data_IF_436202678940
#
_entry.id   IF_436202678940
#
_cell.length_a   1.000
_cell.length_b   1.000
_cell.length_c   1.000
_cell.angle_alpha   90.00
_cell.angle_beta   90.00
_cell.angle_gamma   90.00
#
_symmetry.space_group_name_H-M   'P 1'
#
loop_
_entity.id
_entity.type
_entity.pdbx_description
1 polymer ?
#
# COMPACT_ATOMS: atom_id res chain seq x y z
N UNK A 1 -16.75 30.35 -1.68
CA UNK A 1 -18.08 29.70 -1.58
C UNK A 1 -18.71 28.91 -2.30
N UNK A 2 -18.88 29.09 -3.79
CA UNK A 2 -19.62 28.34 -4.43
C UNK A 2 -18.88 26.94 -5.54
N UNK A 3 -17.82 27.26 -5.43
CA UNK A 3 -16.93 26.45 -6.51
C UNK A 3 -16.59 25.13 -5.62
N UNK A 4 -16.71 25.07 -4.45
CA UNK A 4 -16.56 23.94 -3.62
C UNK A 4 -17.91 22.54 -3.26
N UNK A 5 -19.41 23.30 -3.40
CA UNK A 5 -20.13 23.35 -3.61
C UNK A 5 -20.41 21.61 -4.84
N UNK A 6 -19.59 22.57 -6.16
CA UNK A 6 -20.08 22.07 -7.64
C UNK A 6 -19.03 20.90 -7.53
N UNK A 7 -18.24 20.93 -7.18
CA UNK A 7 -17.25 19.48 -6.95
C UNK A 7 -17.55 18.60 -5.91
N UNK A 8 -18.09 18.59 -5.14
CA UNK A 8 -18.84 17.70 -4.39
C UNK A 8 -19.95 16.99 -4.82
N UNK A 9 -21.29 17.67 -5.49
CA UNK A 9 -22.03 17.35 -6.42
C UNK A 9 -21.75 16.31 -7.64
N UNK A 10 -20.50 17.13 -8.44
CA UNK A 10 -20.08 16.38 -9.56
C UNK A 10 -19.23 14.75 -9.36
N UNK A 11 -18.62 15.03 -8.11
CA UNK A 11 -18.02 13.53 -7.48
C UNK A 11 -19.10 12.83 -6.57
N UNK A 12 -20.11 13.14 -6.35
CA UNK A 12 -21.28 11.89 -6.29
C UNK A 12 -22.31 11.33 -6.90
N UNK A 13 -22.40 12.29 -8.45
CA UNK A 13 -23.12 11.95 -9.42
C UNK A 13 -22.29 10.87 -10.05
N UNK A 14 -21.07 10.82 -9.76
CA UNK A 14 -19.99 10.18 -10.85
C UNK A 14 -19.70 9.25 -10.15
N UNK A 15 -19.66 8.65 -8.75
CA UNK A 15 -19.66 7.44 -8.09
C UNK A 15 -21.17 6.95 -7.96
N UNK A 16 -22.39 7.79 -8.15
CA UNK A 16 -23.78 7.09 -8.48
C UNK A 16 -23.77 6.65 -9.41
N UNK A 17 -23.16 6.94 -11.10
CA UNK A 17 -23.47 6.67 -12.28
C UNK A 17 -22.36 5.43 -12.68
N UNK A 18 -21.61 5.44 -11.81
CA UNK A 18 -20.68 3.89 -11.51
C UNK A 18 -21.66 2.79 -11.33
N UNK A 19 -22.31 2.74 -9.75
CA UNK A 19 -22.51 2.27 -8.94
C UNK A 19 -23.76 1.57 -10.02
N UNK A 20 -24.40 2.09 -10.35
CA UNK A 20 -25.59 1.88 -11.17
C UNK A 20 -25.24 1.33 -12.99
N UNK A 21 -24.23 1.39 -13.23
CA UNK A 21 -23.66 0.42 -14.04
C UNK A 21 -23.02 -0.75 -13.84
N UNK A 22 -22.41 -0.60 -12.73
CA UNK A 22 -21.46 -1.64 -12.24
C UNK A 22 -22.20 -2.30 -10.90
N UNK A 23 -23.46 -2.16 -10.30
CA UNK A 23 -23.62 -3.12 -9.21
C UNK A 23 -23.40 -3.60 -8.30
N UNK A 24 -22.56 -4.83 -8.94
CA UNK A 24 -21.66 -5.61 -8.04
C UNK A 24 -19.93 -5.20 -8.05
N UNK A 25 -19.98 -4.55 -7.41
CA UNK A 25 -18.63 -3.41 -7.42
C UNK A 25 -18.02 -3.61 -6.22
N UNK A 26 -16.46 -3.45 -6.43
CA UNK A 26 -15.91 -2.61 -4.88
C UNK A 26 -15.52 -1.68 -4.61
N UNK A 27 -15.94 -1.09 -3.91
CA UNK A 27 -15.89 0.78 -3.63
C UNK A 27 -14.33 1.15 -2.39
N UNK A 28 -13.88 1.55 -3.25
CA UNK A 28 -12.06 1.70 -2.21
C UNK A 28 -12.28 3.38 -1.63
N UNK A 29 -12.39 3.52 -0.67
CA UNK A 29 -12.01 4.93 -0.32
C UNK A 29 -10.78 4.80 0.27
N UNK A 30 -9.97 5.70 -0.59
CA UNK A 30 -8.76 5.91 0.36
C UNK A 30 -8.37 7.00 1.54
N UNK A 31 -7.96 7.24 2.82
CA UNK A 31 -7.41 7.97 3.15
C UNK A 31 -8.68 8.82 3.59
N UNK A 32 -9.71 7.98 4.13
CA UNK A 32 -10.98 8.51 4.63
C UNK A 32 -11.07 9.95 5.86
N UNK A 33 -9.86 9.51 6.54
CA UNK A 33 -10.00 10.79 7.12
C UNK A 33 -9.97 12.08 7.07
N UNK A 34 -9.34 12.06 5.80
CA UNK A 34 -9.10 13.44 4.68
C UNK A 34 -9.91 13.81 4.43
N UNK A 35 -11.49 13.11 4.36
CA UNK A 35 -12.54 13.50 3.66
C UNK A 35 -13.74 14.65 4.32
N UNK A 36 -14.15 15.33 3.29
CA UNK A 36 -15.20 16.48 4.04
C UNK A 36 -16.46 15.63 4.61
N UNK A 37 -17.06 16.64 6.56
CA UNK A 37 -17.92 15.75 6.54
C UNK A 37 -18.73 15.51 5.98
N UNK A 38 -19.28 15.66 5.21
CA UNK A 38 -20.57 15.52 4.05
C UNK A 38 -20.21 14.05 3.34
N UNK A 39 -19.23 13.20 3.42
CA UNK A 39 -18.68 12.62 2.55
C UNK A 39 -19.38 11.40 3.45
N UNK A 40 -18.86 11.49 4.73
CA UNK A 40 -19.40 10.29 6.28
C UNK A 40 -20.76 10.57 6.18
N UNK A 41 -21.90 11.76 6.12
CA UNK A 41 -23.19 11.91 5.82
C UNK A 41 -24.15 10.80 4.71
N UNK A 42 -22.99 10.99 3.42
CA UNK A 42 -23.18 9.79 2.74
C UNK A 42 -23.24 8.38 2.58
N UNK A 43 -22.07 8.20 3.69
CA UNK A 43 -21.62 6.82 3.65
C UNK A 43 -22.77 6.28 4.85
N UNK A 44 -22.72 7.28 5.79
CA UNK A 44 -24.04 6.77 6.78
C UNK A 44 -25.10 6.33 5.99
N UNK A 45 -25.76 6.97 5.47
CA UNK A 45 -27.06 6.98 4.73
C UNK A 45 -26.96 5.69 3.59
N UNK A 46 -25.40 5.66 2.87
CA UNK A 46 -25.18 4.27 1.89
C UNK A 46 -24.84 2.61 3.31
N UNK A 47 -24.82 2.89 4.14
CA UNK A 47 -24.32 1.88 5.19
C UNK A 47 -25.55 1.28 6.54
N UNK A 48 -26.79 2.59 6.35
CA UNK A 48 -27.96 2.51 7.19
C UNK A 48 -29.28 1.79 6.01
N UNK A 49 -29.32 2.50 4.49
CA UNK A 49 -30.30 2.30 3.80
C UNK A 49 -30.02 1.54 2.86
N UNK A 50 -28.32 1.22 2.61
CA UNK A 50 -27.83 0.52 1.72
C UNK A 50 -28.39 0.95 0.23
N UNK A 51 -28.81 2.63 0.07
CA UNK A 51 -29.01 3.53 -1.21
C UNK A 51 -28.99 4.77 -0.95
N UNK A 52 -28.39 5.38 -1.96
CA UNK A 52 -28.43 7.19 -2.12
C UNK A 52 -29.54 7.49 -3.03
N UNK A 53 -30.08 8.83 -3.11
CA UNK A 53 -30.52 9.55 -3.48
C UNK A 53 -29.81 10.60 -4.36
N UNK A 54 -29.48 10.18 -5.65
CA UNK A 54 -28.76 11.42 -6.66
C UNK A 54 -29.32 12.74 -6.89
N UNK A 55 -28.58 13.19 -7.09
CA UNK A 55 -29.04 15.09 -7.42
C UNK A 55 -30.44 15.02 -8.29
N UNK A 56 -30.96 13.92 -9.10
CA UNK A 56 -32.20 13.79 -9.87
C UNK A 56 -32.68 13.25 -9.13
N UNK A 57 -33.00 13.02 -7.91
CA UNK A 57 -34.29 12.24 -7.24
C UNK A 57 -34.43 10.76 -7.87
N UNK A 58 -33.00 10.27 -8.60
CA UNK A 58 -33.19 8.56 -8.48
C UNK A 58 -32.58 8.45 -7.43
N UNK A 59 -32.73 7.10 -6.88
CA UNK A 59 -32.47 5.67 -6.00
C UNK A 59 -31.21 5.24 -6.51
N UNK A 60 -30.16 5.09 -5.73
CA UNK A 60 -28.83 4.39 -6.49
C UNK A 60 -28.34 3.36 -5.36
N UNK A 61 -28.52 1.87 -5.82
CA UNK A 61 -28.27 0.86 -4.87
C UNK A 61 -27.15 0.23 -4.29
N UNK A 62 -26.39 -0.04 -3.75
CA UNK A 62 -25.69 -0.55 -3.11
C UNK A 62 -25.28 -1.32 -2.28
N UNK A 63 -26.31 -1.86 -2.12
CA UNK A 63 -26.43 -3.55 -1.44
C UNK A 63 -25.67 -4.62 -1.83
N UNK A 64 -25.34 -4.38 -3.36
CA UNK A 64 -24.63 -5.78 -3.64
C UNK A 64 -23.05 -5.04 -4.26
N UNK A 65 -22.25 -4.04 -3.01
CA UNK A 65 -20.99 -3.60 -3.05
C UNK A 65 -20.68 -3.58 -1.94
N UNK A 66 -19.08 -4.04 -2.03
CA UNK A 66 -18.36 -4.25 -1.14
C UNK A 66 -17.90 -2.67 -0.73
N UNK A 67 -18.09 -2.22 0.13
CA UNK A 67 -17.02 -0.66 0.75
C UNK A 67 -16.35 -1.27 1.44
N UNK A 68 -14.86 -0.62 1.10
CA UNK A 68 -13.41 -0.83 1.69
C UNK A 68 -13.14 0.71 2.29
N UNK A 69 -12.56 1.04 3.04
CA UNK A 69 -11.85 2.37 3.82
C UNK A 69 -10.21 2.29 4.18
N UNK A 70 -9.92 3.17 4.10
CA UNK A 70 -8.72 2.91 4.36
C UNK A 70 -8.20 4.05 5.38
N UNK A 71 -7.65 4.07 6.24
CA UNK A 71 -7.09 5.21 7.29
C UNK A 71 -5.51 5.55 7.66
N UNK A 72 -4.89 6.37 8.26
CA UNK A 72 -3.84 6.56 8.69
C UNK A 72 -3.88 7.12 10.53
N UNK A 73 -5.45 6.88 10.25
CA UNK A 73 -5.75 6.99 12.14
C UNK A 73 -4.85 6.20 13.09
N UNK A 74 -4.07 6.62 13.90
CA UNK A 74 -3.55 6.05 14.80
C UNK A 74 -2.14 5.86 14.61
N UNK A 75 -1.28 6.17 13.37
CA UNK A 75 -0.42 5.49 12.80
C UNK A 75 0.65 6.42 14.25
N UNK A 76 0.65 6.85 14.70
CA UNK A 76 1.46 7.79 15.50
C UNK A 76 1.57 6.48 16.86
N UNK A 77 0.80 6.49 17.34
CA UNK A 77 0.39 4.91 18.32
C UNK A 77 1.35 3.97 17.76
N UNK A 78 1.31 3.35 17.04
CA UNK A 78 1.98 2.20 16.24
C UNK A 78 3.56 2.47 16.17
N UNK A 79 4.22 3.52 16.19
CA UNK A 79 5.18 3.89 16.09
C UNK A 79 6.00 4.34 16.99
N UNK A 80 5.43 4.98 18.39
CA UNK A 80 5.72 5.49 19.31
C UNK A 80 5.74 4.47 20.58
N UNK A 81 5.70 3.54 20.42
CA UNK A 81 6.19 2.64 21.70
C UNK A 81 7.13 1.93 22.29
N UNK A 82 8.22 2.80 21.73
CA UNK A 82 9.88 3.05 21.79
C UNK A 82 10.00 3.88 23.59
N UNK A 83 9.05 5.33 23.06
CA UNK A 83 9.80 6.22 23.69
C UNK A 83 8.57 5.96 25.26
N UNK A 84 8.48 5.17 25.63
CA UNK A 84 7.43 4.87 26.93
C UNK A 84 8.09 4.22 28.16
N UNK A 85 9.49 3.85 27.81
CA UNK A 85 10.50 3.21 28.84
C UNK A 85 10.15 1.82 29.59
N UNK A 86 9.20 1.50 28.51
CA UNK A 86 8.66 -0.12 28.72
C UNK A 86 9.83 -1.30 27.80
N UNK A 87 10.20 -2.09 28.54
CA UNK A 87 10.97 -2.75 27.62
C UNK A 87 10.29 -3.65 26.97
N UNK A 88 10.08 -4.12 25.51
CA UNK A 88 9.09 -4.67 24.84
C UNK A 88 10.02 -6.25 25.28
N UNK A 89 9.38 -6.68 25.93
CA UNK A 89 9.53 -8.51 26.11
C UNK A 89 8.93 -8.88 24.56
N UNK A 90 10.03 -9.35 24.02
CA UNK A 90 9.62 -10.10 22.27
C UNK A 90 9.08 -11.53 22.58
N UNK A 91 9.18 -11.98 23.51
CA UNK A 91 8.07 -13.17 24.26
C UNK A 91 6.90 -13.48 23.72
N UNK A 92 6.18 -12.05 23.59
CA UNK A 92 4.54 -12.16 23.62
C UNK A 92 3.75 -11.21 22.02
N UNK A 93 4.23 -11.46 20.99
CA UNK A 93 3.80 -10.88 19.95
C UNK A 93 2.44 -10.93 19.62
N UNK A 94 1.82 -11.66 20.43
CA UNK A 94 0.14 -11.38 20.52
C UNK A 94 -0.44 -10.48 21.08
N UNK A 95 0.15 -10.08 22.02
CA UNK A 95 0.00 -9.48 23.46
C UNK A 95 0.05 -7.82 23.07
N UNK A 96 1.14 -7.76 22.57
CA UNK A 96 1.88 -6.34 21.78
C UNK A 96 0.85 -6.05 21.07
N UNK A 97 0.55 -6.81 19.66
CA UNK A 97 -0.49 -6.66 18.71
C UNK A 97 -2.26 -6.35 19.54
N UNK A 98 -2.13 -7.13 20.21
CA UNK A 98 -3.65 -6.74 20.98
C UNK A 98 -3.56 -5.05 21.79
N UNK A 99 -2.61 -4.80 22.00
CA UNK A 99 -2.33 -3.53 23.22
C UNK A 99 -2.01 -2.08 21.43
N UNK A 100 -1.78 -2.62 20.96
CA UNK A 100 -1.82 -1.41 19.77
C UNK A 100 -2.96 -1.65 19.16
N UNK A 101 -3.34 -2.59 18.83
CA UNK A 101 -5.14 -2.66 17.92
C UNK A 101 -5.55 -1.87 19.11
N UNK A 102 -5.46 -1.93 19.97
CA UNK A 102 -6.31 -1.02 21.33
C UNK A 102 -6.45 0.38 21.35
N UNK A 103 -4.79 0.74 21.43
CA UNK A 103 -4.48 2.36 21.04
C UNK A 103 -4.97 2.61 20.09
N UNK A 104 -4.95 2.32 18.57
CA UNK A 104 -5.16 2.66 17.52
C UNK A 104 -6.83 2.72 17.56
N UNK A 105 -7.93 1.82 18.08
CA UNK A 105 -9.18 2.20 18.02
C UNK A 105 -9.36 2.82 19.50
N UNK A 106 -8.54 3.41 20.41
CA UNK A 106 -8.79 4.58 20.90
C UNK A 106 -8.82 6.20 20.11
N UNK A 107 -7.84 5.93 19.12
CA UNK A 107 -7.78 7.16 18.40
C UNK A 107 -8.69 7.26 16.88
N UNK A 108 -8.80 6.22 16.82
CA UNK A 108 -10.07 5.91 15.82
C UNK A 108 -11.22 6.36 16.38
N UNK A 109 -11.93 6.16 17.68
CA UNK A 109 -12.62 6.64 18.07
C UNK A 109 -12.54 8.22 18.52
N UNK A 110 -11.82 8.75 18.26
CA UNK A 110 -11.55 10.44 18.25
C UNK A 110 -11.63 11.30 17.09
N UNK A 111 -11.60 10.61 16.31
CA UNK A 111 -11.76 11.09 14.91
C UNK A 111 -12.87 10.06 14.24
N UNK A 112 -13.64 9.63 14.24
CA UNK A 112 -14.44 9.11 13.99
C UNK A 112 -15.79 9.21 14.94
N UNK A 113 -17.15 9.36 14.14
CA UNK A 113 -18.15 9.58 15.39
C UNK A 113 -18.34 7.96 15.70
N UNK A 114 -19.46 7.80 16.42
CA UNK A 114 -19.54 6.76 17.07
C UNK A 114 -20.60 5.49 16.32
N UNK A 115 -21.61 6.71 15.74
CA UNK A 115 -22.42 6.53 14.87
C UNK A 115 -22.42 5.72 13.89
N UNK A 116 -21.03 6.37 13.05
CA UNK A 116 -20.56 5.48 11.94
C UNK A 116 -19.35 4.16 12.00
N UNK A 117 -18.79 4.12 13.07
CA UNK A 117 -17.89 3.16 13.84
C UNK A 117 -18.85 1.78 13.73
N UNK A 118 -20.16 2.17 14.37
CA UNK A 118 -21.02 0.98 14.83
C UNK A 118 -21.67 0.28 13.46
N UNK A 119 -21.39 1.24 11.90
CA UNK A 119 -21.98 0.63 11.00
C UNK A 119 -20.86 0.16 10.25
N UNK A 120 -20.24 0.06 10.48
CA UNK A 120 -18.58 -1.21 9.84
C UNK A 120 -19.08 -2.53 10.33
N UNK A 121 -18.47 -3.30 9.41
CA UNK A 121 -18.58 -4.69 9.82
C UNK A 121 -17.45 -4.94 10.60
N UNK A 122 -16.65 -4.91 9.85
CA UNK A 122 -15.17 -5.34 10.37
C UNK A 122 -14.19 -3.94 10.19
N UNK A 123 -13.16 -4.07 11.47
CA UNK A 123 -12.09 -2.94 11.14
C UNK A 123 -10.59 -3.97 11.42
N UNK A 124 -9.79 -3.64 10.72
CA UNK A 124 -8.62 -4.60 10.45
C UNK A 124 -7.50 -3.54 10.47
N UNK A 125 -6.65 -3.53 11.52
CA UNK A 125 -5.44 -3.01 12.15
C UNK A 125 -4.18 -3.66 11.74
N UNK A 126 -3.68 -2.62 10.82
CA UNK A 126 -2.32 -3.36 9.95
C UNK A 126 -1.18 -3.51 11.15
N UNK A 127 -0.37 -4.39 11.01
CA UNK A 127 0.68 -3.92 11.77
C UNK A 127 1.98 -3.62 11.28
N UNK A 128 3.12 -2.92 11.82
CA UNK A 128 4.18 -2.21 11.21
C UNK A 128 4.90 -4.07 10.44
N UNK A 129 5.23 -3.32 9.06
CA UNK A 129 5.96 -4.37 8.62
C UNK A 129 7.63 -4.73 9.41
N UNK A 130 8.07 -5.62 9.58
CA UNK A 130 9.66 -6.41 10.06
C UNK A 130 10.33 -6.52 8.84
N UNK A 131 11.33 -6.00 8.61
CA UNK A 131 12.33 -6.56 8.16
C UNK A 131 12.47 -7.67 7.19
N UNK A 132 12.20 -8.67 7.73
CA UNK A 132 11.96 -9.98 6.94
C UNK A 132 10.40 -9.79 6.03
N UNK A 133 9.80 -9.02 6.37
CA UNK A 133 8.58 -8.46 5.51
C UNK A 133 8.61 -7.87 4.49
N UNK A 134 9.36 -6.77 4.58
CA UNK A 134 10.31 -5.96 3.88
C UNK A 134 10.62 -6.73 3.10
N UNK A 135 11.93 -7.57 3.24
CA UNK A 135 12.47 -8.57 2.63
C UNK A 135 11.64 -9.60 1.60
N UNK A 136 10.79 -10.05 2.00
CA UNK A 136 9.44 -10.55 1.04
C UNK A 136 8.78 -9.90 0.43
N UNK A 137 8.79 -8.22 0.54
CA UNK A 137 7.89 -7.68 -0.94
C UNK A 137 9.33 -7.25 -1.37
N UNK A 138 10.47 -7.11 -1.16
CA UNK A 138 11.49 -6.85 -2.10
C UNK A 138 11.73 -8.01 -2.67
N UNK A 139 11.40 -9.42 -2.78
CA UNK A 139 11.60 -10.06 -3.53
C UNK A 139 10.31 -10.09 -4.24
N UNK A 140 9.30 -10.07 -3.97
CA UNK A 140 8.44 -9.87 -5.33
C UNK A 140 8.28 -8.57 -6.25
N UNK A 141 8.92 -7.74 -6.10
CA UNK A 141 9.21 -6.82 -6.65
C UNK A 141 10.29 -7.28 -7.83
N UNK A 142 11.05 -7.66 -7.41
CA UNK A 142 12.72 -8.29 -7.99
C UNK A 142 11.86 -9.55 -9.09
N UNK A 143 11.02 -10.33 -8.77
CA UNK A 143 10.63 -11.85 -9.44
C UNK A 143 9.47 -10.78 -10.37
N UNK A 144 8.75 -10.07 -10.15
CA UNK A 144 7.96 -9.43 -11.36
C UNK A 144 9.25 -8.75 -12.62
N UNK A 145 10.51 -7.84 -12.03
CA UNK A 145 11.11 -7.30 -12.41
C UNK A 145 12.18 -8.26 -13.73
N UNK A 146 12.38 -9.96 -12.71
CA UNK A 146 12.30 -10.85 -13.83
C UNK A 146 12.05 -11.26 -14.76
N UNK A 147 10.60 -11.42 -14.36
CA UNK A 147 9.45 -11.82 -15.52
C UNK A 147 9.79 -10.83 -16.63
N UNK A 148 9.63 -9.73 -16.70
CA UNK A 148 9.52 -8.52 -17.39
C UNK A 148 10.38 -8.33 -18.30
N UNK A 149 12.30 -8.44 -17.94
CA UNK A 149 13.76 -8.90 -18.24
C UNK A 149 13.78 -9.89 -19.10
N UNK A 150 12.92 -11.25 -18.95
CA UNK A 150 13.12 -12.20 -19.74
C UNK A 150 11.88 -12.45 -20.85
N UNK A 151 10.67 -11.62 -20.88
CA UNK A 151 9.83 -11.77 -21.45
C UNK A 151 9.89 -10.43 -22.71
N UNK A 152 11.08 -9.49 -22.15
CA UNK A 152 10.93 -8.33 -23.46
C UNK A 152 12.39 -8.31 -23.90
N UNK A 153 13.23 -8.65 -22.82
CA UNK A 153 14.87 -8.57 -23.43
C UNK A 153 15.75 -9.74 -23.45
N UNK A 154 15.02 -11.07 -23.43
CA UNK A 154 15.10 -12.30 -22.97
C UNK A 154 16.86 -11.85 -21.93
N UNK A 155 16.35 -11.57 -20.68
CA UNK A 155 18.02 -11.23 -19.90
C UNK A 155 17.48 -11.76 -18.97
N UNK A 156 18.06 -12.68 -18.34
CA UNK A 156 18.01 -13.28 -17.14
C UNK A 156 18.71 -12.79 -16.16
N UNK A 157 17.87 -12.64 -15.03
CA UNK A 157 18.26 -11.71 -13.60
C UNK A 157 18.34 -12.49 -12.66
N UNK A 158 19.51 -12.44 -12.34
CA UNK A 158 19.87 -13.32 -10.47
C UNK A 158 20.61 -12.09 -9.64
N UNK A 159 19.65 -12.23 -8.56
CA UNK A 159 20.67 -11.93 -7.21
C UNK A 159 20.73 -12.41 -5.77
N UNK A 160 21.97 -11.67 -5.56
CA UNK A 160 21.97 -12.69 -4.03
C UNK A 160 21.50 -12.44 -3.23
N UNK A 161 21.59 -13.59 -2.18
CA UNK A 161 20.45 -12.91 -0.43
C UNK A 161 20.98 -11.74 -0.01
N UNK A 162 22.31 -11.53 -0.09
CA UNK A 162 23.16 -10.21 0.38
C UNK A 162 22.71 -9.45 -0.23
N UNK A 163 22.45 -9.56 -1.58
CA UNK A 163 21.94 -7.89 -2.35
C UNK A 163 20.26 -7.35 -2.00
N UNK A 164 19.38 -8.42 -1.79
CA UNK A 164 18.19 -8.73 -1.49
C UNK A 164 18.61 -7.75 0.38
N UNK A 165 19.37 -8.23 1.18
CA UNK A 165 18.94 -7.64 2.23
C UNK A 165 19.80 -6.33 2.43
N UNK A 166 20.38 -6.30 1.62
CA UNK A 166 20.75 -4.22 1.19
C UNK A 166 19.76 -3.51 0.53
N UNK A 167 18.58 -4.23 -0.46
CA UNK A 167 17.59 -3.59 -0.72
C UNK A 167 16.38 -3.20 0.47
N UNK A 168 16.38 -4.78 1.50
CA UNK A 168 15.35 -4.32 2.37
C UNK A 168 15.45 -3.32 3.30
N UNK A 169 16.97 -3.26 3.72
CA UNK A 169 17.28 -2.41 4.35
C UNK A 169 17.29 -1.06 4.03
N UNK A 170 17.87 -0.89 2.88
CA UNK A 170 17.48 1.01 2.16
C UNK A 170 15.94 1.08 1.91
N UNK A 171 15.00 0.08 1.40
CA UNK A 171 13.93 0.13 1.30
C UNK A 171 13.22 0.09 2.22
N UNK A 172 13.25 0.01 3.78
CA UNK A 172 12.92 0.30 4.67
C UNK A 172 13.13 1.95 5.50
N UNK A 173 11.67 1.93 5.72
CA UNK A 173 11.41 3.55 6.55
C UNK A 173 10.54 3.03 7.68
N UNK A 174 11.04 3.82 9.42
CA UNK A 174 10.41 3.45 10.28
C UNK A 174 8.68 3.88 10.24
N UNK A 175 8.95 4.56 9.85
CA UNK A 175 7.76 5.76 9.28
C UNK A 175 6.53 5.57 8.51
N UNK A 176 7.37 4.91 6.88
CA UNK A 176 6.79 4.97 5.63
C UNK A 176 7.07 3.29 5.43
N UNK A 177 7.00 2.53 6.29
CA UNK A 177 7.33 1.14 6.53
C UNK A 177 8.49 0.48 5.01
N UNK A 178 7.73 0.24 4.07
CA UNK A 178 8.09 -0.60 2.60
C UNK A 178 7.45 0.37 1.29
N UNK A 179 7.31 1.49 1.68
CA UNK A 179 6.61 2.42 0.92
C UNK A 179 8.16 3.02 -0.08
N UNK A 180 9.34 3.33 0.07
CA UNK A 180 10.59 3.32 -0.28
C UNK A 180 11.40 2.20 -1.22
N UNK A 181 10.66 1.21 -0.71
CA UNK A 181 11.50 0.19 -1.35
C UNK A 181 11.18 0.03 -2.95
N UNK A 182 10.22 0.84 -3.54
CA UNK A 182 9.71 0.32 -5.20
C UNK A 182 10.63 1.45 -5.89
N UNK A 183 10.99 2.33 -4.90
CA UNK A 183 11.85 3.58 -5.51
C UNK A 183 13.39 3.40 -5.31
N UNK A 184 13.77 2.49 -4.41
CA UNK A 184 15.03 2.11 -4.15
C UNK A 184 14.99 1.25 -5.41
N UNK A 185 14.44 0.23 -5.25
CA UNK A 185 14.67 -0.78 -6.85
C UNK A 185 14.61 -0.11 -8.33
N UNK A 186 13.90 0.53 -8.56
CA UNK A 186 13.86 1.16 -9.60
C UNK A 186 15.13 2.25 -9.66
N UNK A 187 15.76 2.95 -8.57
CA UNK A 187 17.19 3.93 -9.14
C UNK A 187 18.12 2.82 -8.98
N UNK A 188 18.26 1.95 -8.26
CA UNK A 188 19.73 1.24 -7.86
C UNK A 188 18.97 -0.30 -8.79
N UNK A 189 18.39 -0.33 -9.22
CA UNK A 189 18.28 -1.45 -10.25
C UNK A 189 18.00 -1.64 -11.99
N UNK A 190 16.76 -0.61 -11.86
CA UNK A 190 15.75 -0.85 -12.85
C UNK A 190 16.78 0.33 -14.15
N UNK A 191 17.07 1.89 -13.76
CA UNK A 191 17.65 2.54 -14.00
C UNK A 191 19.05 1.95 -14.31
N UNK A 192 19.77 1.43 -13.90
CA UNK A 192 21.28 0.92 -14.05
C UNK A 192 21.19 -0.43 -15.37
N UNK A 193 19.86 -0.88 -15.15
CA UNK A 193 19.88 -2.24 -15.95
C UNK A 193 19.63 -1.82 -17.52
N UNK A 194 18.64 -0.51 -17.02
CA UNK A 194 17.95 -0.01 -18.19
C UNK A 194 19.50 0.94 -19.56
N UNK A 195 20.42 1.65 -18.31
CA UNK A 195 21.87 1.96 -18.90
C UNK A 195 22.17 1.10 -19.56
N UNK A 196 22.44 0.23 -19.32
CA UNK A 196 23.65 -1.11 -19.83
C UNK A 196 22.66 -1.71 -20.88
N UNK A 197 21.45 -1.91 -20.83
CA UNK A 197 20.80 -2.34 -22.33
C UNK A 197 20.69 -1.22 -22.90
N UNK A 198 21.10 0.02 -22.89
CA UNK A 198 21.32 1.08 -23.82
C UNK A 198 22.53 1.52 -24.31
N UNK A 199 23.43 1.06 -23.27
CA UNK A 199 25.29 1.03 -23.68
C UNK A 199 25.24 -0.31 -24.53
N UNK A 200 24.89 -1.13 -24.53
CA UNK A 200 25.05 -2.52 -25.42
C UNK A 200 25.92 -3.59 -24.38
N UNK A 201 26.31 -2.96 -23.04
CA UNK A 201 26.78 -3.58 -22.07
C UNK A 201 26.00 -5.09 -21.34
N UNK A 202 24.61 -5.33 -21.97
CA UNK A 202 23.83 -6.19 -21.30
C UNK A 202 22.84 -6.21 -22.52
N UNK A 203 23.30 -7.55 -23.45
CA UNK A 203 22.16 -7.51 -24.49
C UNK A 203 21.51 -9.39 -24.24
N UNK A 204 20.51 -9.52 -25.15
CA UNK A 204 19.73 -10.44 -24.99
C UNK A 204 20.46 -11.95 -24.98
N UNK A 205 19.52 -12.99 -24.32
CA UNK A 205 20.36 -13.95 -23.79
C UNK A 205 21.59 -14.16 -22.84
N UNK A 206 21.69 -12.98 -22.31
CA UNK A 206 22.68 -12.58 -20.90
C UNK A 206 21.83 -12.88 -19.79
N UNK A 207 23.17 -13.42 -18.80
CA UNK A 207 22.52 -13.29 -17.22
C UNK A 207 23.27 -12.03 -16.56
N UNK A 208 22.03 -11.58 -16.36
CA UNK A 208 22.87 -10.81 -15.37
C UNK A 208 22.85 -10.55 -13.85
N UNK A 209 23.95 -10.84 -13.00
CA UNK A 209 23.81 -11.22 -11.38
C UNK A 209 24.13 -9.97 -10.68
N UNK A 210 23.38 -9.54 -9.87
CA UNK A 210 23.54 -8.33 -8.87
C UNK A 210 23.98 -8.40 -7.23
N UNK A 211 25.07 -8.47 -6.98
CA UNK A 211 25.42 -8.99 -5.69
C UNK A 211 25.41 -7.55 -4.94
N UNK A 212 26.26 -7.80 -3.83
CA UNK A 212 27.15 -6.92 -2.82
C UNK A 212 28.52 -6.91 -2.57
N UNK A 213 29.23 -5.57 -2.55
CA UNK A 213 30.36 -5.04 -2.25
C UNK A 213 30.60 -4.04 -1.61
N UNK A 214 30.96 -4.02 -0.16
CA UNK A 214 31.18 -2.51 0.51
C UNK A 214 29.79 -1.60 0.46
N UNK A 215 28.85 -2.10 0.99
CA UNK A 215 27.44 -2.01 1.09
C UNK A 215 27.29 -0.99 -0.17
N UNK A 216 27.27 -1.20 -1.45
CA UNK A 216 27.13 -0.92 -3.10
C UNK A 216 26.24 -2.05 -3.54
N UNK A 217 25.15 -2.23 -4.40
CA UNK A 217 25.17 -3.14 -5.39
C UNK A 217 26.27 -3.54 -6.51
N UNK A 218 26.45 -4.44 -6.97
CA UNK A 218 27.13 -4.93 -7.59
C UNK A 218 26.73 -5.55 -9.14
N UNK A 219 27.23 -5.72 -10.67
CA UNK A 219 26.63 -5.66 -11.32
C UNK A 219 27.23 -6.55 -12.56
N UNK A 220 26.95 -7.91 -12.48
CA UNK A 220 28.04 -8.45 -13.52
C UNK A 220 26.96 -9.65 -14.42
N UNK A 221 27.53 -9.28 -15.48
CA UNK A 221 27.39 -9.87 -17.02
C UNK A 221 27.92 -11.45 -17.13
N UNK A 222 27.03 -12.10 -17.41
CA UNK A 222 27.94 -13.82 -17.84
C UNK A 222 27.27 -13.59 -19.09
N UNK A 223 27.76 -14.47 -20.21
CA UNK A 223 27.10 -15.15 -21.22
C UNK A 223 26.29 -16.51 -20.57
N UNK A 224 25.06 -16.50 -20.88
CA UNK A 224 24.47 -17.91 -20.71
C UNK A 224 24.84 -18.96 -21.89
N UNK A 225 25.98 -19.95 -21.15
CA UNK A 225 26.26 -21.13 -22.17
C UNK A 225 25.06 -21.66 -22.10
N UNK A 226 24.96 -22.05 -23.61
CA UNK A 226 24.18 -22.82 -24.26
C UNK A 226 23.96 -24.66 -23.75
#
# INVERSE_FOLDING_TARGET
QESRGLGDVYKRQQLSEQIRRHPYSVILFDEIEKAHPDVFNILLQVLDDGHITDSNGRKVDFKNTVIIMTSNAGANRIIAPKYLGFSVDNTDKAKNHERMKKGVMEEVKQIFRPEFLNRIDETIVFAVLTKEEVKKIAKLFIDELKVRLLNEHQITLKITSSAMDLLADKGYDENYGARPLRRVIQNEIEDVLADKILEGTLSNGQTMTIGKKDKKLTFSVKETSK
#
